data_IF_975496957298
#
_entry.id   IF_975496957298
#
_cell.length_a   1.000
_cell.length_b   1.000
_cell.length_c   1.000
_cell.angle_alpha   90.00
_cell.angle_beta   90.00
_cell.angle_gamma   90.00
#
_symmetry.space_group_name_H-M   'P 1'
#
loop_
_entity.id
_entity.type
_entity.pdbx_description
1 polymer ?
#
# COMPACT_ATOMS: atom_id res chain seq x y z
N UNK A 1 -18.71 0.93 18.42
CA UNK A 1 -17.75 0.70 17.72
C UNK A 1 -17.97 1.20 16.27
N UNK A 2 -16.32 2.07 16.15
CA UNK A 2 -16.16 2.85 14.84
C UNK A 2 -16.35 1.95 13.76
N UNK A 3 -17.38 2.08 12.26
CA UNK A 3 -17.08 1.26 11.04
C UNK A 3 -15.93 1.59 10.86
N UNK A 4 -15.74 1.15 9.37
CA UNK A 4 -14.63 1.56 8.59
C UNK A 4 -15.13 2.50 7.71
N UNK A 5 -16.18 2.83 7.35
CA UNK A 5 -16.38 4.12 6.24
C UNK A 5 -16.00 5.47 7.76
N UNK A 6 -16.66 5.83 8.63
CA UNK A 6 -15.96 6.35 9.55
C UNK A 6 -14.34 6.48 9.69
N UNK A 7 -13.68 5.50 9.83
CA UNK A 7 -12.06 5.40 9.98
C UNK A 7 -12.08 5.92 8.60
N UNK A 8 -12.05 5.84 7.94
CA UNK A 8 -11.82 6.05 6.22
C UNK A 8 -11.84 7.56 5.74
N UNK A 9 -13.25 8.18 6.63
CA UNK A 9 -13.63 9.55 6.49
C UNK A 9 -12.46 10.25 7.34
N UNK A 10 -11.55 9.62 8.54
CA UNK A 10 -10.74 10.29 8.90
C UNK A 10 -9.97 10.51 8.39
N UNK A 11 -9.07 9.37 7.34
CA UNK A 11 -8.01 9.57 6.92
C UNK A 11 -7.54 10.11 5.43
N UNK A 12 -8.77 11.30 5.23
CA UNK A 12 -8.58 12.41 4.46
C UNK A 12 -7.43 13.52 4.07
N UNK A 13 -6.82 13.81 3.64
CA UNK A 13 -5.20 14.39 4.17
C UNK A 13 -6.36 15.92 4.32
N UNK A 14 -7.34 16.22 4.24
CA UNK A 14 -7.96 17.46 4.43
C UNK A 14 -8.28 17.88 5.69
N UNK A 15 -8.94 16.68 6.53
CA UNK A 15 -9.05 16.69 7.73
C UNK A 15 -7.69 17.44 8.67
N UNK A 16 -8.07 18.06 9.89
CA UNK A 16 -7.36 17.95 11.11
C UNK A 16 -6.28 16.94 11.38
N UNK A 17 -5.11 17.47 11.41
CA UNK A 17 -3.90 16.46 11.91
C UNK A 17 -4.51 15.54 12.75
N UNK A 18 -5.40 15.84 13.95
CA UNK A 18 -5.73 15.42 14.71
C UNK A 18 -6.71 13.91 14.37
N UNK A 19 -7.46 14.28 13.35
CA UNK A 19 -8.66 13.53 13.24
C UNK A 19 -7.62 12.32 12.55
N UNK A 20 -6.58 12.95 11.37
CA UNK A 20 -6.22 11.70 10.52
C UNK A 20 -5.42 10.96 11.72
N UNK A 21 -4.96 11.17 12.78
CA UNK A 21 -3.85 10.64 13.86
C UNK A 21 -4.91 9.65 14.36
N UNK A 22 -5.98 9.82 14.38
CA UNK A 22 -7.29 9.29 15.68
C UNK A 22 -7.72 8.10 14.54
N UNK A 23 -8.09 8.16 13.00
CA UNK A 23 -8.78 7.43 11.95
C UNK A 23 -7.31 6.28 12.43
N UNK A 24 -6.01 7.07 12.06
CA UNK A 24 -4.95 5.92 12.13
C UNK A 24 -4.64 4.63 13.19
N UNK A 25 -4.65 5.50 14.29
CA UNK A 25 -5.07 4.89 15.44
C UNK A 25 -6.38 4.14 15.46
N UNK A 26 -7.63 4.32 14.98
CA UNK A 26 -8.73 3.41 14.99
C UNK A 26 -8.41 1.99 14.11
N UNK A 27 -7.76 2.24 13.29
CA UNK A 27 -7.27 1.50 12.18
C UNK A 27 -6.61 0.45 12.50
N UNK A 28 -5.64 0.53 13.38
CA UNK A 28 -4.68 -0.76 14.13
C UNK A 28 -5.54 -1.56 14.96
N UNK A 29 -6.97 -1.32 14.82
CA UNK A 29 -7.40 -2.45 15.94
C UNK A 29 -8.39 -2.93 14.79
N UNK A 30 -8.19 -2.96 13.16
CA UNK A 30 -8.98 -3.78 12.19
C UNK A 30 -8.56 -4.99 12.37
N UNK A 31 -9.24 -5.67 12.34
CA UNK A 31 -8.62 -7.46 12.43
C UNK A 31 -7.95 -7.29 10.16
N UNK A 32 -8.95 -6.76 9.65
CA UNK A 32 -8.94 -7.28 8.43
C UNK A 32 -8.17 -5.84 7.74
N UNK A 33 -7.08 -5.43 6.71
CA UNK A 33 -6.32 -4.32 5.93
C UNK A 33 -7.07 -4.17 4.25
N UNK A 34 -7.80 -4.90 4.21
CA UNK A 34 -8.54 -4.78 2.95
C UNK A 34 -8.77 -3.61 2.76
N UNK A 35 -9.63 -3.00 3.50
CA UNK A 35 -10.18 -1.75 2.84
C UNK A 35 -8.70 -0.40 2.92
N UNK A 36 -7.87 -0.43 3.07
CA UNK A 36 -6.81 0.29 3.05
C UNK A 36 -6.10 0.37 1.95
N UNK A 37 -6.48 -1.01 1.07
CA UNK A 37 -5.20 -1.10 0.04
C UNK A 37 -6.06 -0.10 -0.60
N UNK A 38 -4.77 0.26 -1.18
CA UNK A 38 -5.26 1.50 -2.38
C UNK A 38 -4.26 0.74 -3.51
N UNK A 39 -4.55 1.40 -5.02
CA UNK A 39 -5.34 1.36 -5.67
C UNK A 39 -7.12 0.45 -5.89
N UNK A 40 -6.99 -0.73 -5.13
CA UNK A 40 -7.35 -2.00 -5.26
C UNK A 40 -8.97 -1.62 -4.66
N UNK A 41 -9.09 -0.92 -3.88
CA UNK A 41 -10.31 -0.20 -3.40
C UNK A 41 -10.68 1.25 -3.47
N UNK A 42 -11.12 1.29 -4.80
CA UNK A 42 -11.63 3.34 -5.33
C UNK A 42 -12.51 3.47 -4.64
N UNK A 43 -13.36 3.12 -3.85
CA UNK A 43 -14.54 3.91 -2.99
C UNK A 43 -13.72 5.26 -2.79
N UNK A 44 -12.76 5.37 -2.64
CA UNK A 44 -12.39 6.41 -1.68
C UNK A 44 -11.45 7.31 -2.75
N UNK A 45 -10.93 8.38 -2.72
CA UNK A 45 -10.38 9.21 -3.28
C UNK A 45 -8.59 9.30 -2.93
N UNK A 46 -7.77 9.61 -4.32
CA UNK A 46 -6.38 9.52 -3.44
C UNK A 46 -5.72 10.12 -2.43
N UNK A 47 -7.39 11.33 -1.53
CA UNK A 47 -6.45 11.47 -0.30
C UNK A 47 -6.49 11.05 0.80
N UNK A 48 -6.83 10.16 0.87
CA UNK A 48 -6.43 9.12 1.78
C UNK A 48 -5.42 7.82 1.66
N UNK A 49 -5.03 7.77 0.50
CA UNK A 49 -3.91 7.04 0.28
C UNK A 49 -2.13 7.07 0.94
N UNK A 50 -2.24 8.39 1.25
CA UNK A 50 -1.22 8.18 1.96
C UNK A 50 -1.33 7.51 3.38
N UNK A 51 -2.35 8.30 3.98
CA UNK A 51 -2.89 7.10 5.74
C UNK A 51 -2.78 5.85 5.91
N UNK A 52 -3.59 5.15 4.21
CA UNK A 52 -3.62 4.12 4.26
C UNK A 52 -2.57 2.89 4.15
N UNK A 53 -1.63 3.92 3.27
CA UNK A 53 -0.35 3.47 3.03
C UNK A 53 0.42 3.07 4.71
N UNK A 54 0.60 4.45 5.33
CA UNK A 54 0.80 4.12 6.52
C UNK A 54 0.29 2.67 7.36
N UNK A 55 -0.80 2.71 7.76
CA UNK A 55 -1.77 2.15 8.39
C UNK A 55 -1.04 -0.06 7.67
N UNK A 56 -0.98 0.52 6.73
CA UNK A 56 -0.49 -0.96 5.97
C UNK A 56 0.77 -1.48 6.34
N UNK A 57 1.35 -0.14 6.50
CA UNK A 57 2.97 0.07 6.54
C UNK A 57 3.54 -0.43 8.47
N UNK A 58 2.74 -0.54 8.54
CA UNK A 58 2.61 -1.04 10.21
C UNK A 58 2.34 -2.27 10.24
N UNK A 59 1.52 -3.08 9.51
CA UNK A 59 1.25 -4.27 9.72
C UNK A 59 2.40 -5.27 9.76
N UNK A 60 2.70 -6.87 10.05
CA UNK A 60 3.33 -7.80 9.78
C UNK A 60 3.31 -8.44 8.20
N UNK A 61 4.68 -8.82 8.26
CA UNK A 61 4.94 -8.84 6.99
C UNK A 61 3.66 -10.44 6.71
N UNK A 62 3.83 -11.14 7.81
CA UNK A 62 2.30 -12.15 7.95
C UNK A 62 1.10 -11.82 7.34
N UNK A 63 1.05 -10.38 7.63
CA UNK A 63 -0.41 -9.51 7.15
C UNK A 63 -0.25 -9.31 6.41
N UNK A 64 0.58 -8.68 5.18
CA UNK A 64 1.29 -8.23 4.50
C UNK A 64 0.66 -9.34 3.18
N UNK A 65 1.26 -10.34 3.70
CA UNK A 65 1.66 -11.05 2.65
C UNK A 65 1.02 -11.60 1.57
N UNK A 66 -0.58 -12.13 2.11
CA UNK A 66 -1.27 -12.06 0.72
C UNK A 66 -1.92 -11.06 0.13
N UNK A 67 -1.46 -9.65 0.64
CA UNK A 67 -1.52 -8.41 -0.36
C UNK A 67 -0.43 -7.89 -1.07
N UNK A 68 0.58 -8.60 -1.22
CA UNK A 68 2.12 -7.87 -1.87
C UNK A 68 1.57 -7.68 -3.08
N UNK A 69 0.37 -8.91 -4.67
CA UNK A 69 0.41 -8.09 -5.34
C UNK A 69 -0.22 -6.70 -5.53
N UNK A 70 -1.18 -6.54 -4.79
CA UNK A 70 -1.64 -5.03 -4.67
C UNK A 70 -1.50 -4.22 -4.52
N UNK A 71 -0.30 -4.14 -3.04
CA UNK A 71 0.82 -3.62 -2.65
C UNK A 71 1.51 -3.00 -3.95
N UNK A 72 2.14 -4.10 -4.89
CA UNK A 72 3.19 -4.00 -5.93
C UNK A 72 2.66 -3.23 -6.53
N UNK A 73 1.29 -3.32 -6.63
CA UNK A 73 -0.04 -2.11 -7.72
C UNK A 73 0.32 -1.25 -7.79
N UNK A 74 0.56 -0.61 -6.40
CA UNK A 74 0.72 1.17 -6.02
C UNK A 74 2.36 1.71 -6.33
N UNK A 75 2.87 1.05 -6.51
CA UNK A 75 4.22 1.12 -7.15
C UNK A 75 3.95 1.41 -8.84
N UNK A 76 3.31 1.63 -9.57
CA UNK A 76 2.73 1.63 -11.62
C UNK A 76 3.09 3.57 -11.37
N UNK A 77 2.87 4.21 -9.93
CA UNK A 77 2.89 5.70 -10.11
C UNK A 77 3.74 6.32 -8.69
N UNK A 78 5.15 6.41 -8.95
CA UNK A 78 6.05 7.12 -7.66
C UNK A 78 5.33 8.44 -6.91
N UNK A 79 4.25 8.70 -7.90
CA UNK A 79 3.44 10.22 -7.46
C UNK A 79 3.03 10.04 -6.43
N UNK A 80 2.13 8.47 -6.63
CA UNK A 80 0.84 8.65 -6.07
C UNK A 80 1.02 8.47 -4.59
N UNK A 81 0.34 9.04 -3.94
CA UNK A 81 0.07 9.48 -2.55
C UNK A 81 0.70 7.89 -2.11
N UNK A 82 1.26 7.56 -0.94
CA UNK A 82 1.31 6.50 0.05
C UNK A 82 2.44 5.44 -0.74
N UNK A 83 3.03 5.84 -2.50
CA UNK A 83 4.11 5.10 -3.13
C UNK A 83 5.04 4.79 -2.36
N UNK A 84 5.62 5.49 -1.93
CA UNK A 84 7.10 5.86 -1.32
C UNK A 84 6.76 5.03 -0.14
N UNK A 85 6.27 5.10 0.43
CA UNK A 85 5.46 4.95 1.97
C UNK A 85 5.57 2.60 1.70
N UNK A 86 5.16 3.11 0.39
CA UNK A 86 4.56 1.23 0.61
C UNK A 86 6.61 1.00 -0.27
N UNK A 87 7.13 1.36 -1.02
CA UNK A 87 8.26 0.87 -1.45
C UNK A 87 8.75 0.88 -0.63
N UNK A 88 9.21 1.57 0.56
CA UNK A 88 10.06 1.33 1.73
C UNK A 88 9.64 0.51 2.94
N UNK A 89 8.42 -0.20 2.96
CA UNK A 89 7.88 -1.41 3.64
C UNK A 89 7.97 -2.30 2.98
N UNK A 90 7.91 -2.33 1.39
CA UNK A 90 8.54 -3.28 0.72
C UNK A 90 10.16 -4.30 1.05
N UNK A 91 10.73 -3.01 0.87
CA UNK A 91 12.07 -3.01 0.95
C UNK A 91 12.86 -3.52 2.19
N UNK A 92 12.18 -3.42 3.55
CA UNK A 92 12.29 -4.12 4.67
C UNK A 92 11.70 -5.66 5.37
N UNK A 93 10.78 -6.31 3.97
CA UNK A 93 10.03 -7.20 4.29
C UNK A 93 11.10 -8.04 4.02
N UNK A 94 10.76 -9.45 4.78
CA UNK A 94 12.00 -10.28 5.00
C UNK A 94 12.04 -11.92 4.12
N UNK A 95 10.74 -11.69 4.03
CA UNK A 95 10.83 -13.14 3.15
C UNK A 95 11.19 -12.81 1.50
N UNK A 96 12.00 -12.66 1.11
CA UNK A 96 12.69 -12.29 -0.03
C UNK A 96 12.56 -13.06 -1.42
N UNK A 97 11.90 -14.53 -1.11
CA UNK A 97 11.52 -15.19 -2.03
C UNK A 97 10.17 -14.87 -2.34
N UNK A 98 8.97 -14.73 -2.14
CA UNK A 98 7.73 -14.48 -1.57
C UNK A 98 7.42 -13.05 -2.51
N UNK A 99 8.40 -12.32 -1.91
CA UNK A 99 8.55 -10.91 -2.76
C UNK A 99 8.79 -10.86 -3.79
N UNK A 100 9.81 -11.57 -4.30
CA UNK A 100 10.47 -11.85 -5.63
C UNK A 100 9.58 -12.46 -6.60
N UNK A 101 8.82 -13.55 -6.14
CA UNK A 101 7.48 -14.50 -7.05
C UNK A 101 6.21 -12.91 -6.95
N UNK A 102 5.99 -12.67 -6.44
CA UNK A 102 5.06 -11.30 -6.75
C UNK A 102 5.65 -10.53 -7.31
N UNK A 103 6.65 -9.59 -7.64
CA UNK A 103 7.09 -9.12 -7.99
C UNK A 103 7.74 -9.45 -9.32
N UNK A 104 7.85 -10.72 -9.94
CA UNK A 104 8.10 -11.28 -11.17
C UNK A 104 6.89 -11.55 -12.11
N UNK A 105 5.65 -11.59 -11.11
CA UNK A 105 4.25 -11.86 -11.17
C UNK A 105 4.14 -10.10 -12.23
N UNK A 106 4.11 -9.21 -11.10
CA UNK A 106 3.45 -8.16 -11.28
C UNK A 106 4.61 -7.39 -12.96
N UNK A 107 5.58 -7.88 -13.37
CA UNK A 107 6.65 -7.39 -14.06
C UNK A 107 6.30 -8.05 -15.23
N UNK A 108 5.77 -9.10 -15.24
CA UNK A 108 5.00 -9.65 -16.22
C UNK A 108 3.75 -8.91 -17.00
N UNK A 109 3.33 -8.64 -15.77
CA UNK A 109 1.89 -7.95 -16.38
C UNK A 109 2.36 -6.39 -16.98
N UNK A 110 3.21 -5.64 -16.08
CA UNK A 110 3.66 -4.51 -16.86
C UNK A 110 4.33 -4.65 -17.89
N UNK A 111 5.20 -5.60 -18.22
CA UNK A 111 5.41 -5.71 -20.07
C UNK A 111 4.02 -6.18 -20.83
N UNK A 112 3.57 -6.91 -20.67
CA UNK A 112 2.30 -7.35 -21.22
C UNK A 112 1.66 -5.97 -21.45
N UNK A 113 1.40 -4.99 -20.81
CA UNK A 113 1.02 -4.10 -20.58
C UNK A 113 1.25 -2.93 -21.13
N UNK A 114 2.72 -2.79 -21.66
CA UNK A 114 3.74 -2.45 -21.84
C UNK A 114 3.85 -0.77 -21.17
N UNK A 115 3.73 -0.72 -19.77
CA UNK A 115 3.83 -0.49 -18.79
C UNK A 115 5.43 -0.43 -18.34
N UNK A 116 6.28 0.54 -18.82
CA UNK A 116 8.10 0.40 -18.40
C UNK A 116 8.40 1.30 -17.01
N UNK A 117 6.96 2.26 -16.80
CA UNK A 117 7.43 3.15 -15.98
C UNK A 117 7.68 2.15 -14.31
N UNK A 118 6.31 1.61 -14.26
CA UNK A 118 5.65 0.57 -13.49
C UNK A 118 6.95 -0.86 -13.51
N UNK A 119 7.71 -1.49 -14.45
CA UNK A 119 8.45 -2.06 -14.41
C UNK A 119 9.54 -1.70 -13.85
N UNK A 120 10.40 -0.46 -14.15
CA UNK A 120 11.24 0.16 -13.59
C UNK A 120 10.92 0.18 -12.18
N UNK A 121 9.90 0.80 -11.57
CA UNK A 121 9.95 0.75 -10.59
C UNK A 121 9.82 -0.60 -9.41
N UNK A 122 9.13 -1.66 -10.17
CA UNK A 122 9.51 -2.50 -9.33
C UNK A 122 10.77 -3.42 -9.29
N UNK A 123 11.61 -2.73 -10.76
CA UNK A 123 13.34 -3.46 -10.49
C UNK A 123 13.93 -3.01 -9.61
N UNK A 124 12.80 -1.34 -8.37
CA UNK A 124 14.08 -0.57 -7.38
C UNK A 124 13.95 -1.92 -6.47
N UNK A 125 12.90 -2.33 -5.73
CA UNK A 125 12.98 -3.95 -5.28
C UNK A 125 13.91 -5.22 -5.30
N UNK A 126 14.45 -5.53 -6.63
CA UNK A 126 14.78 -6.21 -6.85
C UNK A 126 16.78 -6.02 -6.44
N UNK A 127 16.84 -4.64 -6.53
CA UNK A 127 17.87 -4.34 -5.93
C UNK A 127 18.76 -3.59 -4.68
N UNK A 128 17.31 -3.90 -3.60
CA UNK A 128 17.82 -3.75 -2.36
C UNK A 128 19.08 -4.31 -1.71
N UNK A 129 19.63 -3.44 -1.08
CA UNK A 129 21.11 -4.20 -0.55
C UNK A 129 20.41 -4.69 1.27
#
# INVERSE_FOLDING_TARGET
>A
MVDITEIMDMLDCHMPSEIQSKGISLARNTETIIPFIQPLTPKHNKNVWENCAVIISERSDEEIKPHLPEMLEWLQDMNWPGAFCILNRLQKYSDENSLCNAINVCIKKAKKCRDVVWESNLRLLLHKQ
#
